data_IF_225869112451
#
_entry.id   IF_225869112451
#
_cell.length_a   1.000
_cell.length_b   1.000
_cell.length_c   1.000
_cell.angle_alpha   90.00
_cell.angle_beta   90.00
_cell.angle_gamma   90.00
#
_symmetry.space_group_name_H-M   'P 1'
#
loop_
_entity.id
_entity.type
_entity.pdbx_description
1 polymer ?
#
# COMPACT_ATOMS: atom_id res chain seq x y z
N UNK A 1 -2.49 -41.18 8.60
CA UNK A 1 -2.99 -40.00 9.07
C UNK A 1 -3.25 -38.99 8.12
N UNK A 2 -4.18 -38.63 7.18
CA UNK A 2 -3.67 -38.11 5.86
C UNK A 2 -4.03 -36.68 6.29
N UNK A 3 -2.99 -35.93 6.19
CA UNK A 3 -3.89 -34.15 6.14
C UNK A 3 -4.27 -33.64 5.02
N UNK A 4 -5.09 -32.96 5.06
CA UNK A 4 -6.32 -32.67 3.99
C UNK A 4 -5.41 -31.16 3.12
N UNK A 5 -5.46 -31.48 1.84
CA UNK A 5 -4.70 -30.61 1.14
C UNK A 5 -5.57 -29.68 1.10
N UNK A 6 -5.28 -27.99 1.30
CA UNK A 6 -6.66 -26.94 1.54
C UNK A 6 -5.98 -26.32 -0.14
N UNK A 7 -7.54 -26.49 -1.05
CA UNK A 7 -7.66 -26.38 -2.55
C UNK A 7 -7.47 -24.56 -1.99
N UNK A 8 -6.12 -23.99 -3.10
CA UNK A 8 -6.24 -23.14 -3.05
C UNK A 8 -7.03 -22.46 -4.43
N UNK A 9 -7.87 -21.53 -3.82
CA UNK A 9 -9.08 -21.13 -4.58
C UNK A 9 -8.53 -20.24 -5.73
N UNK A 10 -8.52 -21.00 -7.07
CA UNK A 10 -8.06 -20.23 -8.32
C UNK A 10 -8.91 -18.26 -8.44
N UNK A 11 -8.16 -17.82 -8.01
CA UNK A 11 -8.31 -16.32 -8.64
C UNK A 11 -9.56 -16.48 -9.73
N UNK A 12 -10.45 -15.62 -9.71
CA UNK A 12 -11.55 -15.29 -10.43
C UNK A 12 -10.83 -14.99 -11.83
N UNK A 13 -11.25 -15.04 -13.02
CA UNK A 13 -10.32 -14.42 -14.42
C UNK A 13 -10.62 -12.61 -14.38
N UNK A 14 -9.49 -12.05 -14.98
CA UNK A 14 -10.18 -10.55 -14.59
C UNK A 14 -11.19 -10.21 -16.01
N UNK A 15 -12.21 -9.36 -15.37
CA UNK A 15 -13.08 -8.87 -15.84
C UNK A 15 -12.12 -8.09 -17.32
N UNK A 16 -12.10 -7.55 -18.58
CA UNK A 16 -11.91 -7.20 -19.44
C UNK A 16 -12.29 -5.13 -19.82
N UNK A 17 -12.52 -4.76 -18.41
CA UNK A 17 -12.53 -3.66 -18.44
C UNK A 17 -11.62 -3.16 -17.61
N UNK A 18 -10.61 -3.97 -17.13
CA UNK A 18 -9.65 -3.34 -16.37
C UNK A 18 -8.45 -3.03 -17.46
N UNK A 19 -8.53 -1.98 -18.05
CA UNK A 19 -7.35 -1.30 -18.40
C UNK A 19 -6.10 -1.36 -17.64
N UNK A 20 -5.42 -2.07 -18.51
CA UNK A 20 -3.79 -2.37 -17.89
C UNK A 20 -2.47 -1.27 -18.54
N UNK A 21 -2.87 -0.25 -16.93
CA UNK A 21 -1.65 0.72 -16.97
C UNK A 21 -0.61 0.31 -16.01
N UNK A 22 0.76 -0.11 -17.57
CA UNK A 22 1.95 -0.66 -16.66
C UNK A 22 1.75 -1.80 -15.34
N UNK A 23 1.78 -2.84 -15.38
CA UNK A 23 2.08 -3.63 -14.42
C UNK A 23 1.15 -3.59 -12.93
N UNK A 24 0.11 -2.80 -13.13
CA UNK A 24 -1.15 -2.85 -12.00
C UNK A 24 -2.69 -3.85 -12.56
N UNK A 25 -3.34 -4.57 -11.65
CA UNK A 25 -4.49 -5.29 -11.65
C UNK A 25 -5.10 -4.18 -10.85
N UNK A 26 -6.06 -3.96 -11.21
CA UNK A 26 -7.26 -2.95 -10.51
C UNK A 26 -8.45 -3.95 -10.11
N UNK A 27 -9.48 -4.16 -9.16
CA UNK A 27 -10.47 -4.62 -8.82
C UNK A 27 -11.42 -3.59 -7.86
N UNK A 28 -12.23 -2.78 -8.30
CA UNK A 28 -13.09 -2.20 -7.77
C UNK A 28 -14.62 -2.97 -7.27
N UNK A 29 -14.49 -3.19 -6.12
CA UNK A 29 -15.86 -3.59 -5.53
C UNK A 29 -16.67 -2.59 -4.96
N UNK A 30 -18.03 -3.02 -5.77
CA UNK A 30 -19.34 -2.05 -5.11
C UNK A 30 -19.64 -0.50 -5.59
N UNK A 31 -21.20 -1.10 -5.94
CA UNK A 31 -22.17 0.88 -6.27
C UNK A 31 -22.36 1.47 -4.61
N UNK A 32 -22.17 0.82 -3.57
CA UNK A 32 -23.04 1.52 -2.60
C UNK A 32 -21.88 1.13 -1.14
N UNK A 33 -21.14 0.58 -0.80
CA UNK A 33 -19.99 0.49 -0.08
C UNK A 33 -18.87 1.38 0.06
N UNK A 34 -17.89 1.23 1.43
CA UNK A 34 -16.45 1.77 0.51
C UNK A 34 -15.74 1.51 -0.44
N UNK A 35 -15.34 2.28 -1.08
CA UNK A 35 -14.35 1.90 -2.51
C UNK A 35 -13.03 0.57 -2.39
N UNK A 36 -13.10 -0.05 -2.16
CA UNK A 36 -11.79 -1.13 -2.66
C UNK A 36 -11.14 -1.39 -3.70
N UNK A 37 -9.82 -1.25 -3.51
CA UNK A 37 -8.94 -1.29 -4.38
C UNK A 37 -7.32 -1.95 -4.20
N UNK A 38 -7.34 -2.81 -4.93
CA UNK A 38 -6.40 -4.08 -4.92
C UNK A 38 -5.34 -3.93 -6.04
N UNK A 39 -4.33 -3.41 -5.71
CA UNK A 39 -2.98 -2.85 -6.98
C UNK A 39 -1.75 -3.97 -6.95
N UNK A 40 -0.79 -3.94 -7.53
CA UNK A 40 0.29 -4.69 -7.49
C UNK A 40 0.98 -4.05 -8.37
N UNK A 41 2.56 -3.01 -7.81
CA UNK A 41 3.25 -2.87 -8.43
C UNK A 41 4.99 -3.58 -8.42
N UNK A 42 5.39 -3.26 -9.24
CA UNK A 42 6.46 -3.88 -8.95
C UNK A 42 7.61 -2.78 -8.16
N UNK A 43 8.64 -3.74 -7.29
CA UNK A 43 9.07 -3.00 -6.19
C UNK A 43 10.54 -2.50 -6.56
N UNK A 44 10.35 -1.34 -7.40
CA UNK A 44 11.65 -1.11 -7.89
C UNK A 44 11.40 0.89 -7.55
N UNK A 45 12.59 1.77 -8.07
CA UNK A 45 11.93 3.25 -8.18
C UNK A 45 10.91 4.05 -8.65
N UNK A 46 10.03 3.50 -9.34
CA UNK A 46 9.13 3.96 -9.80
C UNK A 46 8.00 3.63 -9.00
N UNK A 47 7.96 2.63 -8.00
CA UNK A 47 6.66 2.48 -7.00
C UNK A 47 6.24 3.35 -6.64
N UNK A 48 6.59 4.24 -5.57
CA UNK A 48 5.94 5.35 -5.16
C UNK A 48 5.48 6.60 -6.37
N UNK A 49 5.76 6.01 -7.10
CA UNK A 49 4.91 7.24 -8.51
C UNK A 49 3.83 6.43 -8.91
N UNK A 50 3.86 5.17 -9.09
CA UNK A 50 2.81 4.41 -9.63
C UNK A 50 1.64 3.79 -8.69
N UNK A 51 2.13 3.83 -6.73
CA UNK A 51 1.09 4.09 -5.90
C UNK A 51 0.31 5.49 -5.93
N UNK A 52 1.14 6.77 -5.73
CA UNK A 52 0.10 7.88 -5.91
C UNK A 52 -0.89 7.81 -7.13
N UNK A 53 -0.36 7.13 -8.60
CA UNK A 53 -1.35 7.36 -9.37
C UNK A 53 -2.32 6.27 -9.20
N UNK A 54 -2.65 5.50 -8.25
CA UNK A 54 -3.44 4.56 -8.04
C UNK A 54 -4.51 5.33 -7.29
N UNK A 55 -4.10 6.09 -5.87
CA UNK A 55 -4.65 7.40 -5.38
C UNK A 55 -5.53 8.27 -5.98
N UNK A 56 -4.64 8.70 -7.33
CA UNK A 56 -5.41 10.06 -8.19
C UNK A 56 -6.43 9.48 -9.19
N UNK A 57 -6.37 7.88 -9.45
CA UNK A 57 -7.78 7.29 -10.38
C UNK A 57 -8.47 6.62 -9.23
N UNK A 58 -8.42 6.66 -7.78
CA UNK A 58 -9.59 6.03 -6.92
C UNK A 58 -10.34 7.44 -6.29
N UNK A 59 -9.07 8.49 -5.84
CA UNK A 59 -10.16 9.78 -5.90
C UNK A 59 -10.40 10.65 -6.69
N UNK A 60 -10.41 10.57 -7.66
CA UNK A 60 -10.70 11.28 -9.08
C UNK A 60 -12.37 11.33 -9.09
N UNK A 61 -13.59 11.09 -8.51
CA UNK A 61 -14.59 10.55 -7.78
C UNK A 61 -14.96 11.00 -6.30
N UNK A 62 -14.11 11.37 -5.49
CA UNK A 62 -14.15 11.20 -4.09
C UNK A 62 -12.96 12.71 -3.62
N UNK A 63 -14.04 13.94 -3.06
CA UNK A 63 -13.22 14.85 -2.48
C UNK A 63 -12.80 14.51 -1.02
N UNK A 64 -11.61 14.04 -1.39
CA UNK A 64 -11.14 13.64 0.07
C UNK A 64 -10.00 15.40 0.20
N UNK A 65 -10.08 15.12 1.84
CA UNK A 65 -9.76 16.97 2.20
C UNK A 65 -8.22 17.04 2.29
N UNK A 66 -7.38 15.68 2.37
CA UNK A 66 -6.46 15.28 2.85
C UNK A 66 -5.40 14.76 1.26
N UNK A 67 -5.58 14.94 0.46
CA UNK A 67 -5.37 14.33 -0.82
C UNK A 67 -3.63 14.38 -0.74
N UNK A 68 -3.27 15.47 -0.57
CA UNK A 68 -1.86 15.79 -0.67
C UNK A 68 -0.76 14.77 0.60
N UNK A 69 -1.44 14.64 1.63
CA UNK A 69 -0.55 13.96 2.81
C UNK A 69 -0.70 12.82 2.38
N UNK A 70 -2.23 11.96 1.81
CA UNK A 70 -2.44 10.75 1.57
C UNK A 70 -1.05 10.38 0.29
N UNK A 71 -0.71 11.19 -0.21
CA UNK A 71 0.27 10.61 -1.59
C UNK A 71 1.81 10.87 -0.83
N UNK A 72 2.03 11.91 -0.02
CA UNK A 72 3.06 11.82 0.75
C UNK A 72 3.40 10.34 1.58
N UNK A 73 2.54 10.14 2.15
CA UNK A 73 2.39 9.38 3.54
C UNK A 73 2.37 7.69 2.54
N UNK A 74 1.46 7.45 1.13
CA UNK A 74 1.82 6.55 0.58
C UNK A 74 3.28 6.27 -0.03
N UNK A 75 3.63 7.57 -0.53
CA UNK A 75 5.22 7.08 -0.79
C UNK A 75 6.47 6.70 -0.03
N UNK A 76 6.34 7.79 0.87
CA UNK A 76 6.94 7.30 1.99
C UNK A 76 7.08 5.62 2.63
N UNK A 77 5.68 5.23 2.78
CA UNK A 77 5.60 3.21 3.17
C UNK A 77 5.78 2.68 1.58
N UNK A 78 5.34 3.25 0.84
CA UNK A 78 6.16 2.38 -0.66
C UNK A 78 7.52 2.53 -0.87
N UNK A 79 8.22 3.49 -0.50
CA UNK A 79 9.26 3.93 -0.57
C UNK A 79 10.40 2.76 0.19
N UNK A 80 9.84 3.24 1.70
CA UNK A 80 10.31 1.82 2.44
C UNK A 80 9.97 0.57 2.54
N UNK A 81 8.91 0.23 1.64
CA UNK A 81 8.75 -1.23 1.11
C UNK A 81 9.72 -1.64 0.15
N UNK A 82 10.30 -0.76 -0.95
CA UNK A 82 10.97 -0.94 -1.96
C UNK A 82 12.52 -1.25 -1.32
N UNK A 83 12.92 -0.13 -0.35
CA UNK A 83 14.03 -0.47 0.41
C UNK A 83 14.43 -1.85 1.38
N UNK A 84 13.28 -2.52 2.04
CA UNK A 84 13.49 -2.85 3.17
C UNK A 84 12.77 -4.07 2.59
N UNK A 85 11.51 -4.02 2.25
CA UNK A 85 10.46 -5.20 2.57
C UNK A 85 10.52 -6.08 1.28
N UNK A 86 11.59 -6.26 0.36
CA UNK A 86 11.84 -7.44 -0.80
C UNK A 86 12.88 -7.81 -0.72
N UNK A 87 12.94 -9.23 -1.30
CA UNK A 87 14.24 -10.08 -1.43
C UNK A 87 15.04 -9.81 -2.61
N UNK A 88 16.37 -9.04 -1.94
CA UNK A 88 17.42 -8.32 -3.08
C UNK A 88 17.03 -7.47 -4.02
N UNK A 89 16.14 -6.80 -3.49
CA UNK A 89 15.69 -5.73 -4.48
C UNK A 89 14.70 -5.71 -5.68
N UNK A 90 13.96 -7.19 -5.53
CA UNK A 90 12.91 -7.28 -6.46
C UNK A 90 12.12 -7.84 -5.89
N UNK A 91 10.88 -7.94 -6.91
CA UNK A 91 9.32 -8.62 -6.10
C UNK A 91 8.51 -7.50 -6.29
N UNK A 92 7.33 -7.69 -5.69
CA UNK A 92 5.89 -7.02 -6.01
C UNK A 92 5.71 -6.71 -4.60
N UNK A 93 4.93 -5.50 -4.89
CA UNK A 93 4.13 -4.70 -3.90
C UNK A 93 2.65 -4.69 -3.60
N UNK A 94 1.83 -5.02 -2.64
CA UNK A 94 0.63 -4.92 -3.27
C UNK A 94 -0.11 -3.95 -1.97
N UNK A 95 -0.60 -2.88 -3.12
CA UNK A 95 -1.33 -1.75 -2.25
C UNK A 95 -3.06 -2.50 -2.01
N UNK A 96 -3.74 -2.02 -1.35
CA UNK A 96 -4.95 -2.50 -0.83
C UNK A 96 -5.29 -0.99 -0.34
N UNK A 97 -6.57 -0.33 -1.01
CA UNK A 97 -6.66 0.85 -0.77
C UNK A 97 -8.16 0.77 -0.36
N UNK A 98 -9.07 1.39 0.65
CA UNK A 98 -10.19 0.89 1.23
C UNK A 98 -10.31 2.57 1.78
N UNK A 99 -11.83 3.49 1.15
CA UNK A 99 -11.82 4.77 1.10
C UNK A 99 -12.86 4.45 1.04
N UNK A 100 -13.96 5.39 1.86
CA UNK A 100 -15.36 5.78 2.46
C UNK A 100 -15.50 7.42 2.58
N UNK A 101 -16.52 7.43 3.18
CA UNK A 101 -16.86 9.15 3.58
C UNK A 101 -16.12 9.94 4.41
N UNK A 102 -15.52 8.84 5.54
CA UNK A 102 -14.61 9.48 7.03
C UNK A 102 -13.22 9.27 6.32
N UNK A 103 -12.93 8.23 5.64
CA UNK A 103 -11.43 7.69 5.70
C UNK A 103 -10.84 6.96 4.87
N UNK A 104 -9.53 7.11 4.42
CA UNK A 104 -8.69 6.58 3.76
C UNK A 104 -8.16 5.44 4.38
N UNK A 105 -7.69 4.40 4.38
CA UNK A 105 -7.15 3.25 4.54
C UNK A 105 -6.28 2.65 3.50
N UNK A 106 -5.22 2.25 3.87
CA UNK A 106 -4.13 1.77 3.19
C UNK A 106 -3.02 0.95 3.92
N UNK A 107 -3.16 -0.44 2.69
CA UNK A 107 -2.22 -1.40 3.54
C UNK A 107 -1.20 -1.26 1.97
N UNK A 108 -0.18 -1.65 2.58
CA UNK A 108 1.39 -2.09 1.80
C UNK A 108 2.15 -2.95 2.18
N UNK A 109 1.55 -4.13 1.39
CA UNK A 109 1.88 -5.27 1.69
C UNK A 109 3.34 -5.88 0.69
N UNK A 110 4.26 -6.46 1.28
CA UNK A 110 5.48 -6.48 1.09
C UNK A 110 5.74 -7.55 1.43
N UNK A 111 7.20 -8.52 0.09
CA UNK A 111 7.60 -10.07 0.99
C UNK A 111 8.02 -10.17 2.25
N UNK A 112 8.93 -9.38 2.85
CA UNK A 112 9.74 -9.58 3.91
C UNK A 112 8.80 -9.00 5.13
N UNK A 113 9.02 -9.36 6.15
CA UNK A 113 8.42 -9.13 7.28
C UNK A 113 8.98 -7.40 7.66
N UNK A 114 7.81 -6.41 8.15
CA UNK A 114 7.57 -5.02 8.46
C UNK A 114 8.02 -5.29 10.36
N UNK A 115 7.92 -6.27 10.69
CA UNK A 115 8.20 -6.57 12.36
C UNK A 115 9.33 -5.51 12.37
N UNK A 116 10.30 -4.87 11.84
CA UNK A 116 11.31 -4.40 12.11
C UNK A 116 11.23 -2.51 11.68
N UNK A 117 10.12 -2.24 11.15
CA UNK A 117 9.47 -0.96 10.86
C UNK A 117 9.18 -0.26 11.65
N UNK A 118 10.17 0.57 11.92
CA UNK A 118 10.31 2.00 13.20
C UNK A 118 10.59 3.52 12.55
N UNK A 119 9.86 4.27 13.36
CA UNK A 119 10.38 5.45 12.67
C UNK A 119 11.78 5.64 13.38
N UNK A 120 12.91 6.39 12.97
CA UNK A 120 14.51 7.01 12.77
C UNK A 120 14.34 8.22 13.44
N UNK A 121 14.83 7.83 15.32
CA UNK A 121 15.46 9.39 15.52
C UNK A 121 16.56 9.73 15.87
N UNK A 122 17.22 9.29 15.43
CA UNK A 122 18.73 9.50 14.82
C UNK A 122 18.68 10.80 15.38
N UNK A 123 19.42 11.52 15.58
CA UNK A 123 20.20 13.01 15.72
C UNK A 123 21.08 13.38 14.67
N UNK A 124 21.26 12.28 13.86
CA UNK A 124 22.27 12.16 12.46
C UNK A 124 21.44 11.86 11.24
N UNK A 125 21.38 12.99 10.65
CA UNK A 125 20.86 12.84 9.20
C UNK A 125 21.27 11.62 8.34
N UNK A 126 20.40 9.99 8.37
CA UNK A 126 20.41 9.19 8.00
C UNK A 126 19.82 9.15 6.13
N UNK A 127 20.24 8.91 5.06
CA UNK A 127 19.53 8.82 3.74
C UNK A 127 18.43 7.59 4.37
N UNK A 128 17.44 8.33 4.01
CA UNK A 128 16.03 7.39 4.18
C UNK A 128 15.55 7.54 5.91
N UNK A 129 16.10 7.44 6.68
CA UNK A 129 15.40 7.73 8.43
C UNK A 129 13.98 8.88 8.21
N UNK A 130 13.56 9.59 7.52
CA UNK A 130 12.91 10.70 7.33
C UNK A 130 11.13 10.11 7.05
N UNK A 131 11.39 9.16 6.52
CA UNK A 131 10.02 8.39 5.68
C UNK A 131 9.00 8.04 6.64
N UNK A 132 9.32 7.29 8.06
CA UNK A 132 8.27 7.14 8.67
C UNK A 132 8.09 8.21 9.87
N UNK A 133 9.11 9.39 10.14
CA UNK A 133 8.52 10.31 11.35
C UNK A 133 7.77 11.53 10.01
N UNK A 134 7.63 11.22 8.64
CA UNK A 134 6.49 11.72 7.61
C UNK A 134 5.29 11.14 7.63
N UNK A 135 5.33 9.84 8.16
CA UNK A 135 4.19 8.83 8.09
C UNK A 135 3.44 9.60 9.51
N UNK A 136 4.27 9.25 10.92
CA UNK A 136 3.69 9.86 11.96
C UNK A 136 3.38 10.98 12.47
N UNK A 137 4.09 12.09 11.19
CA UNK A 137 3.38 13.32 11.20
C UNK A 137 2.25 13.60 10.79
N UNK A 138 1.63 12.70 9.54
CA UNK A 138 0.44 13.53 8.79
C UNK A 138 -0.29 11.93 8.83
N UNK A 139 0.00 10.90 9.23
CA UNK A 139 -1.32 10.08 9.21
C UNK A 139 -1.70 10.08 10.70
N UNK A 140 -3.33 9.86 10.39
CA UNK A 140 -4.09 10.18 11.94
C UNK A 140 -3.61 8.72 12.49
N UNK A 141 -3.70 7.48 11.94
CA UNK A 141 -3.68 6.18 12.87
C UNK A 141 -2.31 5.79 11.62
N UNK A 142 -1.16 4.57 11.76
CA UNK A 142 -0.40 3.60 11.14
C UNK A 142 0.17 2.84 12.23
N UNK A 143 0.65 1.69 11.47
CA UNK A 143 0.91 0.24 12.06
C UNK A 143 1.91 -0.22 11.12
N UNK A 144 2.74 -1.51 11.49
CA UNK A 144 3.19 -2.62 10.74
C UNK A 144 2.97 -3.32 11.57
N UNK A 145 2.83 -4.53 10.75
CA UNK A 145 2.12 -6.24 10.61
C UNK A 145 3.29 -6.79 10.72
N UNK A 146 3.40 -7.59 11.44
CA UNK A 146 4.93 -8.31 11.15
C UNK A 146 4.28 -9.94 9.87
N UNK A 147 5.36 -10.48 9.48
CA UNK A 147 4.68 -11.31 7.94
C UNK A 147 6.06 -12.50 7.93
N UNK A 148 6.22 -13.30 6.94
CA UNK A 148 5.48 -12.95 5.88
C UNK A 148 4.20 -13.18 4.87
N UNK A 149 3.43 -12.20 4.38
CA UNK A 149 4.09 -11.01 3.71
C UNK A 149 3.59 -9.96 4.96
N UNK A 150 4.85 -9.24 4.91
CA UNK A 150 4.99 -7.91 6.10
C UNK A 150 4.08 -6.97 5.37
N UNK A 151 3.21 -5.67 6.08
CA UNK A 151 2.30 -5.56 5.85
C UNK A 151 2.61 -3.83 6.66
N UNK A 152 2.91 -3.05 6.22
CA UNK A 152 2.43 -1.29 6.55
C UNK A 152 1.49 -0.78 6.69
N UNK A 153 0.82 -0.02 7.49
CA UNK A 153 -0.75 0.35 7.03
C UNK A 153 -1.25 1.67 7.49
N UNK A 154 -1.60 2.92 6.58
CA UNK A 154 -1.99 3.85 7.62
C UNK A 154 -3.37 4.26 7.11
N UNK A 155 -4.13 4.80 8.23
CA UNK A 155 -5.04 5.76 7.90
C UNK A 155 -5.04 7.62 7.89
N UNK A 156 -5.57 7.92 6.89
CA UNK A 156 -6.02 9.36 7.24
C UNK A 156 -7.55 9.85 6.83
N UNK A 157 -7.84 10.28 7.94
CA UNK A 157 -9.22 11.30 8.43
C UNK A 157 -9.66 12.08 7.65
N UNK A 158 -11.29 12.29 6.54
CA UNK A 158 -11.57 13.52 6.29
C UNK A 158 -11.66 14.57 7.03
#
# INVERSE_FOLDING_TARGET
>A
MTSPIVAVSSAPSPDPRFLALGAGRYQVHGSEGPLRSETVVPADPRAPALARSVLDNEMASALLPRIADSKVVLSEVVANAVQHGTVNGRGNIRLVVDLDSERLHVRVEQELSAASVRPSYSPLPHPGGFGLRIVEALADDWGAEPGPPGCVWFQIEA
#
